data_IF_645027495131
#
_entry.id   IF_645027495131
#
_cell.length_a   1.000
_cell.length_b   1.000
_cell.length_c   1.000
_cell.angle_alpha   90.00
_cell.angle_beta   90.00
_cell.angle_gamma   90.00
#
_symmetry.space_group_name_H-M   'P 1'
#
loop_
_entity.id
_entity.type
_entity.pdbx_description
1 polymer ?
#
# COMPACT_ATOMS: atom_id res chain seq x y z
N UNK A 1 -15.95 8.09 41.52
CA UNK A 1 -16.29 7.10 39.93
C UNK A 1 -14.74 7.51 39.50
N UNK A 2 -14.07 6.67 39.41
CA UNK A 2 -12.95 6.56 38.36
C UNK A 2 -13.29 5.93 36.94
N UNK A 3 -13.03 6.74 36.40
CA UNK A 3 -13.18 6.56 34.43
C UNK A 3 -12.05 6.41 34.55
N UNK A 4 -11.32 5.44 33.97
CA UNK A 4 -9.71 4.94 33.73
C UNK A 4 -9.15 5.68 32.57
N UNK A 5 -8.47 6.39 32.57
CA UNK A 5 -8.18 7.70 30.89
C UNK A 5 -7.94 6.19 29.91
N UNK A 6 -7.78 5.02 30.47
CA UNK A 6 -7.28 4.44 28.95
C UNK A 6 -8.28 4.09 28.43
N UNK A 7 -9.50 3.38 28.80
CA UNK A 7 -11.36 3.57 28.91
C UNK A 7 -11.14 4.54 28.32
N UNK A 8 -11.19 6.02 28.40
CA UNK A 8 -11.49 7.18 27.55
C UNK A 8 -11.07 7.23 26.33
N UNK A 9 -9.91 7.29 26.16
CA UNK A 9 -9.19 6.78 25.14
C UNK A 9 -9.19 5.69 23.91
N UNK A 10 -9.42 4.27 24.78
CA UNK A 10 -10.26 3.37 23.95
C UNK A 10 -11.66 3.94 23.38
N UNK A 11 -12.45 4.80 23.94
CA UNK A 11 -13.86 5.39 23.53
C UNK A 11 -13.54 6.35 22.40
N UNK A 12 -12.40 6.96 22.56
CA UNK A 12 -12.11 8.13 21.58
C UNK A 12 -11.69 7.99 19.78
N UNK A 13 -11.57 6.64 19.40
CA UNK A 13 -11.31 5.73 18.73
C UNK A 13 -12.71 5.63 17.80
N UNK A 14 -13.05 6.87 16.87
CA UNK A 14 -14.43 6.90 16.51
C UNK A 14 -14.39 6.28 15.06
N UNK A 15 -15.39 5.73 14.68
CA UNK A 15 -15.64 5.11 13.05
C UNK A 15 -15.19 6.16 12.08
N UNK A 16 -14.81 7.01 12.15
CA UNK A 16 -14.24 7.89 11.28
C UNK A 16 -13.21 7.94 11.23
N UNK A 17 -12.10 7.96 12.45
CA UNK A 17 -11.25 7.86 12.46
C UNK A 17 -9.60 6.42 11.48
N UNK A 18 -11.04 5.73 12.02
CA UNK A 18 -10.69 4.52 11.05
C UNK A 18 -11.13 4.67 9.71
N UNK A 19 -12.46 5.09 9.13
CA UNK A 19 -12.60 5.28 7.91
C UNK A 19 -11.77 6.15 6.85
N UNK A 20 -10.64 7.09 7.66
CA UNK A 20 -9.75 8.19 7.51
C UNK A 20 -8.52 7.80 7.34
N UNK A 21 -7.68 6.91 8.50
CA UNK A 21 -7.20 5.83 8.14
C UNK A 21 -6.96 4.48 6.80
N UNK A 22 -7.86 4.44 6.71
CA UNK A 22 -8.59 3.03 5.65
C UNK A 22 -7.67 4.40 4.51
N UNK A 23 -8.51 5.13 4.20
CA UNK A 23 -8.43 6.25 2.83
C UNK A 23 -7.17 6.27 2.66
N UNK A 24 -6.34 7.11 3.69
CA UNK A 24 -4.29 7.03 3.56
C UNK A 24 -3.87 6.15 3.16
N UNK A 25 -4.53 5.17 4.24
CA UNK A 25 -3.34 3.27 4.00
C UNK A 25 -3.35 2.49 3.17
N UNK A 26 -5.00 2.77 3.26
CA UNK A 26 -5.18 1.46 2.23
C UNK A 26 -5.74 0.01 2.44
N UNK A 27 -5.62 0.26 4.02
CA UNK A 27 -5.16 -0.85 4.81
C UNK A 27 -6.91 -1.35 5.48
N UNK A 28 -6.49 -2.66 5.67
CA UNK A 28 -8.23 -3.42 6.20
C UNK A 28 -8.28 -2.58 7.43
N UNK A 29 -9.55 -2.32 7.73
CA UNK A 29 -10.29 -2.24 8.34
C UNK A 29 -10.19 -2.33 9.81
N UNK A 30 -10.11 -3.33 10.25
CA UNK A 30 -9.47 -4.16 11.31
C UNK A 30 -7.76 -3.43 11.80
N UNK A 31 -6.92 -3.99 10.72
CA UNK A 31 -5.75 -3.44 11.08
C UNK A 31 -5.76 -2.15 11.27
N UNK A 32 -6.43 -1.28 10.36
CA UNK A 32 -6.54 0.18 11.15
C UNK A 32 -7.32 0.37 12.22
N UNK A 33 -8.30 -0.11 12.68
CA UNK A 33 -8.58 -0.12 14.09
C UNK A 33 -7.71 -0.35 15.20
N UNK A 34 -6.79 -1.56 14.80
CA UNK A 34 -5.31 -2.00 15.82
C UNK A 34 -4.61 -0.99 15.87
N UNK A 35 -4.17 -0.41 14.62
CA UNK A 35 -3.04 0.59 14.28
C UNK A 35 -3.35 1.89 15.50
N UNK A 36 -4.83 2.15 15.37
CA UNK A 36 -5.64 3.58 15.98
C UNK A 36 -5.48 2.87 17.59
N UNK A 37 -5.51 1.85 17.73
CA UNK A 37 -5.67 1.22 19.46
C UNK A 37 -4.06 1.28 19.75
N UNK A 38 -3.26 0.96 18.98
CA UNK A 38 -1.95 0.71 19.40
C UNK A 38 -1.09 1.61 19.69
N UNK A 39 -2.14 2.99 18.80
CA UNK A 39 -1.09 4.78 18.80
C UNK A 39 -2.30 5.36 19.63
N UNK A 40 -3.15 5.34 20.47
CA UNK A 40 -4.04 5.71 21.24
C UNK A 40 -4.55 7.32 20.24
N UNK A 41 -4.97 6.57 19.14
CA UNK A 41 -5.90 7.09 18.61
C UNK A 41 -4.91 8.09 17.42
N UNK A 42 -3.88 8.48 17.67
CA UNK A 42 -2.65 9.58 16.91
C UNK A 42 -2.80 8.71 15.42
N UNK A 43 -3.09 9.58 14.31
CA UNK A 43 -3.07 9.07 13.27
C UNK A 43 -1.95 9.08 12.67
N UNK A 44 -0.81 9.89 12.51
CA UNK A 44 0.42 9.75 12.23
C UNK A 44 1.36 8.56 11.96
N UNK A 45 0.89 8.27 13.71
CA UNK A 45 1.99 6.99 14.28
C UNK A 45 1.29 5.95 13.77
N UNK A 46 -0.20 6.09 13.18
CA UNK A 46 -0.95 4.94 12.85
C UNK A 46 -0.60 4.70 11.70
N UNK A 47 -0.55 5.60 10.48
CA UNK A 47 -0.59 5.41 9.42
C UNK A 47 1.17 4.97 8.98
N UNK A 48 2.57 5.47 10.33
CA UNK A 48 3.58 4.31 10.40
C UNK A 48 3.74 2.89 10.51
N UNK A 49 2.53 3.05 11.74
CA UNK A 49 2.58 1.09 12.60
C UNK A 49 1.68 0.57 11.47
N UNK A 50 1.24 1.04 10.29
CA UNK A 50 0.66 0.52 9.38
C UNK A 50 1.93 0.12 8.02
N UNK A 51 2.36 0.70 8.10
CA UNK A 51 3.45 1.24 7.30
C UNK A 51 4.35 -0.31 7.73
N UNK A 52 5.34 -0.15 8.50
CA UNK A 52 5.86 -0.95 9.37
C UNK A 52 5.40 -2.16 8.80
N UNK A 53 4.09 -2.51 9.88
CA UNK A 53 3.62 -3.81 9.09
C UNK A 53 3.31 -4.52 7.79
N UNK A 54 2.89 -3.71 7.27
CA UNK A 54 3.36 -3.95 5.80
C UNK A 54 4.56 -4.76 5.19
N UNK A 55 5.50 -3.74 5.52
CA UNK A 55 7.18 -4.35 5.67
C UNK A 55 7.22 -5.29 5.90
N UNK A 56 7.04 -5.66 6.73
CA UNK A 56 7.29 -6.96 7.50
C UNK A 56 6.33 -8.14 6.84
N UNK A 57 4.90 -7.80 6.45
CA UNK A 57 4.44 -9.18 5.99
C UNK A 57 4.97 -9.02 4.36
N UNK A 58 5.27 -8.35 3.71
CA UNK A 58 5.84 -8.30 2.52
C UNK A 58 7.41 -8.78 2.34
N UNK A 59 8.31 -8.61 3.51
CA UNK A 59 9.56 -9.67 3.45
C UNK A 59 8.99 -11.14 4.33
N UNK A 60 8.53 -11.33 4.80
CA UNK A 60 7.52 -12.66 5.07
C UNK A 60 7.42 -13.45 4.15
N UNK A 61 6.97 -12.49 2.72
CA UNK A 61 5.96 -13.50 1.52
C UNK A 61 7.18 -12.62 0.61
N UNK A 62 8.42 -12.26 0.37
CA UNK A 62 9.38 -12.51 -0.52
C UNK A 62 10.02 -13.85 -1.06
N UNK A 63 9.79 -14.62 -0.68
CA UNK A 63 10.08 -16.33 -1.06
C UNK A 63 9.26 -16.75 -1.77
N UNK A 64 7.88 -16.11 -1.95
CA UNK A 64 7.16 -16.87 -2.80
C UNK A 64 7.15 -16.59 -4.12
N UNK A 65 7.02 -17.62 -4.95
CA UNK A 65 6.98 -17.61 -6.51
C UNK A 65 6.02 -16.99 -6.93
N UNK A 66 6.77 -16.08 -8.25
CA UNK A 66 5.68 -14.85 -8.72
C UNK A 66 5.72 -15.06 -9.73
N UNK A 67 4.85 -16.45 -10.19
CA UNK A 67 5.16 -16.58 -11.83
C UNK A 67 4.54 -16.17 -13.23
N UNK A 68 2.98 -15.55 -12.58
CA UNK A 68 2.20 -14.73 -12.98
C UNK A 68 2.38 -13.21 -12.79
N UNK A 69 1.51 -12.66 -14.09
CA UNK A 69 2.01 -10.93 -13.80
C UNK A 69 1.24 -10.22 -14.68
N UNK A 70 1.77 -8.69 -15.11
CA UNK A 70 1.86 -8.60 -16.13
C UNK A 70 2.62 -7.16 -16.74
N UNK A 71 2.85 -6.96 -17.94
CA UNK A 71 3.66 -5.99 -19.06
C UNK A 71 2.99 -5.23 -18.85
N UNK A 72 3.77 -4.26 -18.94
CA UNK A 72 3.03 -2.37 -19.85
C UNK A 72 3.95 -1.85 -20.44
N UNK A 73 3.68 -1.40 -21.73
CA UNK A 73 4.49 -0.72 -22.38
C UNK A 73 4.05 0.89 -22.22
N UNK A 74 5.18 2.17 -22.46
CA UNK A 74 4.37 3.20 -22.64
C UNK A 74 5.86 3.58 -23.74
N UNK A 75 4.94 4.40 -24.78
CA UNK A 75 5.74 4.95 -25.47
C UNK A 75 5.56 6.85 -25.08
N UNK A 76 6.54 7.85 -25.48
CA UNK A 76 6.25 9.41 -25.13
C UNK A 76 5.53 9.93 -26.80
N UNK A 77 4.87 11.02 -26.36
CA UNK A 77 4.10 11.70 -27.77
C UNK A 77 5.11 11.72 -28.57
N UNK A 78 6.51 11.83 -28.22
CA UNK A 78 7.30 12.26 -29.41
C UNK A 78 8.13 11.28 -29.87
N UNK A 79 7.73 9.95 -29.44
CA UNK A 79 8.38 8.52 -30.12
C UNK A 79 9.86 8.38 -29.53
N UNK A 80 10.31 9.02 -29.09
CA UNK A 80 11.37 9.14 -28.46
C UNK A 80 12.44 8.73 -27.02
N UNK A 81 10.84 8.20 -26.12
CA UNK A 81 11.19 7.67 -25.14
C UNK A 81 10.15 6.47 -24.98
N UNK A 82 10.86 4.93 -24.69
CA UNK A 82 9.90 4.00 -24.19
C UNK A 82 10.08 3.38 -22.92
N UNK A 83 9.32 2.92 -22.63
CA UNK A 83 9.66 1.73 -20.98
C UNK A 83 8.75 0.82 -21.20
N UNK A 84 9.14 -0.52 -20.64
CA UNK A 84 8.85 -1.83 -20.68
C UNK A 84 8.56 -2.12 -19.13
N UNK A 85 7.93 -2.32 -18.36
CA UNK A 85 7.58 -2.71 -16.68
C UNK A 85 6.76 -4.06 -17.26
N UNK A 86 7.37 -4.85 -16.18
CA UNK A 86 7.05 -6.13 -15.57
C UNK A 86 6.60 -5.82 -13.76
N UNK A 87 5.39 -6.28 -13.98
CA UNK A 87 4.89 -6.55 -12.29
C UNK A 87 4.41 -8.16 -12.32
N UNK A 88 5.32 -8.89 -10.87
CA UNK A 88 5.16 -10.10 -11.44
C UNK A 88 4.05 -10.48 -10.06
N UNK A 89 3.11 -11.05 -10.23
CA UNK A 89 2.00 -11.79 -9.12
C UNK A 89 2.09 -13.07 -8.61
N UNK A 90 1.27 -13.50 -7.42
CA UNK A 90 1.60 -15.18 -7.51
C UNK A 90 0.68 -15.78 -8.23
N UNK A 91 -0.39 -14.98 -8.60
CA UNK A 91 -1.74 -16.11 -9.07
C UNK A 91 -2.30 -14.73 -10.53
N UNK A 92 -2.84 -15.73 -11.60
CA UNK A 92 -2.98 -15.06 -12.87
C UNK A 92 -5.19 -14.37 -12.13
N UNK A 93 -5.58 -14.74 -11.46
CA UNK A 93 -6.54 -14.18 -11.27
C UNK A 93 -5.94 -12.14 -10.18
N UNK A 94 -4.85 -12.18 -9.70
CA UNK A 94 -4.08 -10.94 -9.21
C UNK A 94 -3.91 -10.42 -10.55
N UNK A 95 -3.43 -10.58 -11.66
CA UNK A 95 -3.08 -10.12 -12.97
C UNK A 95 -3.98 -9.56 -13.59
N UNK A 96 -5.33 -10.09 -13.16
CA UNK A 96 -6.95 -9.78 -13.68
C UNK A 96 -7.55 -9.06 -12.83
N UNK A 97 -7.16 -8.34 -12.00
CA UNK A 97 -7.82 -7.56 -10.66
C UNK A 97 -7.66 -6.04 -11.11
N UNK A 98 -8.55 -5.54 -11.50
CA UNK A 98 -8.28 -4.02 -12.09
C UNK A 98 -7.48 -3.25 -11.05
N UNK A 99 -7.83 -3.14 -9.89
CA UNK A 99 -6.56 -2.75 -8.98
C UNK A 99 -4.54 -3.18 -8.99
N UNK A 100 -4.76 -4.09 -9.70
CA UNK A 100 -3.78 -4.60 -10.04
C UNK A 100 -2.83 -3.91 -11.45
N UNK A 101 -3.94 -3.80 -12.40
CA UNK A 101 -3.61 -3.66 -13.32
C UNK A 101 -3.19 -2.07 -13.53
N UNK A 102 -4.28 -1.28 -12.77
CA UNK A 102 -3.78 0.52 -12.72
C UNK A 102 -3.05 0.16 -11.74
N UNK A 103 -2.07 -0.49 -10.79
CA UNK A 103 -1.12 -0.14 -10.50
C UNK A 103 0.01 -0.19 -11.46
N UNK A 104 0.11 -1.70 -12.16
CA UNK A 104 1.04 -1.19 -13.60
C UNK A 104 1.20 -0.75 -14.49
N UNK A 105 -0.13 -0.18 -14.29
CA UNK A 105 -0.25 1.28 -15.01
C UNK A 105 0.49 2.03 -14.64
N UNK A 106 0.42 2.97 -13.38
CA UNK A 106 1.16 4.40 -12.48
C UNK A 106 2.67 3.58 -12.39
N UNK A 107 3.08 2.51 -12.51
CA UNK A 107 4.73 1.85 -12.08
C UNK A 107 5.00 2.55 -13.60
N UNK A 108 4.43 1.89 -14.52
CA UNK A 108 4.69 2.32 -16.17
C UNK A 108 4.82 3.90 -16.23
N UNK A 109 3.73 4.50 -15.95
CA UNK A 109 4.21 6.19 -15.83
C UNK A 109 5.36 6.94 -15.11
N UNK A 110 5.76 6.09 -13.98
CA UNK A 110 6.69 6.36 -12.90
C UNK A 110 7.89 6.49 -13.58
N UNK A 111 8.10 5.30 -14.19
CA UNK A 111 9.36 4.76 -15.19
C UNK A 111 9.22 5.51 -16.07
N UNK A 112 8.25 6.26 -16.60
CA UNK A 112 8.68 7.22 -17.41
C UNK A 112 9.19 8.35 -17.53
N UNK A 113 8.96 8.65 -16.20
CA UNK A 113 9.05 10.32 -16.03
C UNK A 113 10.58 10.44 -14.53
N UNK A 114 11.04 8.91 -13.98
CA UNK A 114 12.22 8.94 -13.76
C UNK A 114 13.74 8.65 -14.25
N UNK A 115 14.13 8.99 -13.59
CA UNK A 115 15.84 9.48 -14.00
C UNK A 115 16.64 8.32 -12.98
N UNK A 116 16.00 7.60 -12.26
CA UNK A 116 16.73 6.29 -11.69
C UNK A 116 17.24 5.51 -12.76
N UNK A 117 18.28 4.93 -11.83
CA UNK A 117 18.93 3.59 -12.87
C UNK A 117 18.61 2.71 -12.27
N UNK A 118 18.18 2.41 -11.24
CA UNK A 118 17.85 0.81 -11.08
C UNK A 118 16.12 0.94 -9.81
N UNK A 119 15.43 -0.23 -9.78
CA UNK A 119 14.59 -0.19 -8.80
C UNK A 119 14.14 0.55 -7.78
N UNK A 120 15.67 0.31 -6.81
CA UNK A 120 16.50 0.77 -5.34
C UNK A 120 16.20 2.26 -5.01
N UNK A 121 16.45 2.94 -6.38
CA UNK A 121 17.02 3.84 -6.61
C UNK A 121 15.65 5.18 -6.59
#
# INVERSE_FOLDING_TARGET
>A
MNIDIMEVMKMAITATMVKELRELSGAGMMDCKKALTATEGDMDKAVEFLREKGLATAQKKASRVAAEGLCKTLVSEDGKKAVVVEVNAETDFVAKNEKFQNYVADVAAQAMNTTAADIDA
#
